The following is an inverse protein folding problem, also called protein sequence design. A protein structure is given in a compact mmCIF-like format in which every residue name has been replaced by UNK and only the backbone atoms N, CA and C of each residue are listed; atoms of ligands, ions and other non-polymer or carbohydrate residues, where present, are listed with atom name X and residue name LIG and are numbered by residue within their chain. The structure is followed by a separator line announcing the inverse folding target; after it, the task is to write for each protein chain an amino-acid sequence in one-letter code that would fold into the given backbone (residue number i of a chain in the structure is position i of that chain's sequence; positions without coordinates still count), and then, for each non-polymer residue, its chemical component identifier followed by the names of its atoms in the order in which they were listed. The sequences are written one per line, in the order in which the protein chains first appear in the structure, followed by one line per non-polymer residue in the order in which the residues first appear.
data_IF_201742046572
#
_entry.id   IF_201742046572
#
_cell.length_a   1.000
_cell.length_b   1.000
_cell.length_c   1.000
_cell.angle_alpha   90.00
_cell.angle_beta   90.00
_cell.angle_gamma   90.00
#
_symmetry.space_group_name_H-M   'P 1'
#
loop_
_entity.id
_entity.type
_entity.pdbx_description
1 polymer ?
#
# COMPACT_ATOMS: atom_id res chain seq x y z
N UNK A 1 5.29 4.38 -1.75
CA UNK A 1 4.98 5.62 -0.29
C UNK A 1 6.07 6.63 -0.32
N UNK A 2 6.94 6.77 -0.88
CA UNK A 2 8.13 7.87 -0.86
C UNK A 2 7.81 9.30 -0.59
N UNK A 3 6.81 9.31 -0.87
CA UNK A 3 6.43 10.96 -0.57
C UNK A 3 5.92 11.04 0.68
N UNK A 4 5.38 10.05 1.77
CA UNK A 4 5.24 10.20 3.15
C UNK A 4 6.51 10.65 4.37
N UNK A 5 7.79 10.33 3.44
CA UNK A 5 9.23 10.17 4.42
C UNK A 5 9.41 9.21 5.88
N UNK A 6 8.15 8.69 5.77
CA UNK A 6 7.80 7.41 6.97
C UNK A 6 8.47 5.81 6.33
N UNK A 7 9.22 5.87 7.94
CA UNK A 7 9.35 4.32 7.74
C UNK A 7 8.94 3.47 7.50
N UNK A 8 9.18 2.70 6.11
CA UNK A 8 8.39 1.09 5.52
C UNK A 8 7.64 0.13 6.60
N UNK A 9 8.00 0.34 7.91
CA UNK A 9 7.28 -0.41 8.79
C UNK A 9 6.55 0.62 9.76
N UNK A 10 6.53 1.91 9.55
CA UNK A 10 5.51 2.76 10.18
C UNK A 10 4.25 2.94 9.18
N UNK A 11 4.66 2.85 7.97
CA UNK A 11 3.42 3.17 6.94
C UNK A 11 2.83 1.44 6.79
N UNK A 12 3.58 0.57 6.69
CA UNK A 12 2.57 -0.57 6.93
C UNK A 12 1.92 -0.45 8.32
N UNK A 13 1.69 -0.06 9.70
CA UNK A 13 1.14 -0.03 10.67
C UNK A 13 0.03 1.45 10.18
N UNK A 14 0.21 2.15 9.46
CA UNK A 14 -0.63 3.23 9.32
C UNK A 14 -1.95 2.41 8.06
N UNK A 15 -1.15 1.82 7.34
CA UNK A 15 -2.56 1.18 5.94
C UNK A 15 -3.12 -0.04 6.95
N UNK A 16 -2.63 -0.51 8.06
CA UNK A 16 -3.20 -1.74 8.69
C UNK A 16 -2.46 -3.44 8.05
N UNK A 17 -1.40 -3.32 7.34
CA UNK A 17 -0.63 -4.38 6.53
C UNK A 17 0.89 -4.80 7.64
N UNK A 18 1.38 -5.73 7.49
CA UNK A 18 2.78 -6.37 7.87
C UNK A 18 3.73 -5.83 6.98
N UNK A 19 4.92 -5.43 7.50
CA UNK A 19 6.16 -4.76 6.86
C UNK A 19 6.43 -5.99 5.16
N UNK A 20 6.01 -7.31 5.49
CA UNK A 20 6.61 -8.24 4.47
C UNK A 20 5.56 -7.75 3.40
N UNK A 21 4.28 -7.79 3.54
CA UNK A 21 3.41 -7.29 2.41
C UNK A 21 3.65 -6.12 1.91
N UNK A 22 3.78 -4.92 2.62
CA UNK A 22 3.83 -3.57 2.01
C UNK A 22 5.14 -3.64 1.23
N UNK A 23 6.64 -4.61 1.74
CA UNK A 23 7.74 -4.48 0.77
C UNK A 23 7.21 -5.00 -0.47
N UNK A 24 6.57 -6.48 -0.63
CA UNK A 24 6.32 -7.14 -1.88
C UNK A 24 5.63 -6.09 -2.76
N UNK A 25 4.51 -5.22 -2.20
CA UNK A 25 3.97 -4.16 -3.08
C UNK A 25 4.92 -3.65 -3.76
N UNK A 26 5.63 -2.56 -2.76
CA UNK A 26 6.61 -1.24 -3.26
C UNK A 26 7.21 -2.70 -4.14
N UNK A 27 8.17 -3.56 -3.74
CA UNK A 27 8.89 -4.31 -5.19
C UNK A 27 7.95 -5.06 -6.08
N UNK A 28 6.94 -4.78 -6.08
CA UNK A 28 5.86 -5.32 -7.07
C UNK A 28 5.80 -7.00 -7.26
N UNK A 29 6.32 -7.42 -6.41
CA UNK A 29 6.52 -8.62 -6.42
C UNK A 29 4.88 -9.88 -5.86
N UNK A 30 3.90 -8.75 -5.78
CA UNK A 30 2.79 -9.63 -4.92
C UNK A 30 1.88 -7.95 -4.79
N UNK A 31 0.45 -8.50 -5.43
CA UNK A 31 -0.44 -7.40 -5.24
C UNK A 31 -1.48 -7.52 -4.21
N UNK A 32 -2.22 -6.44 -3.53
CA UNK A 32 -3.17 -6.70 -2.50
C UNK A 32 -4.33 -7.62 -2.78
N UNK A 33 -5.03 -7.76 -2.30
CA UNK A 33 -6.83 -8.53 -2.53
C UNK A 33 -7.37 -7.27 -2.46
N UNK A 34 -8.14 -6.99 -3.37
CA UNK A 34 -9.24 -6.04 -4.46
C UNK A 34 -10.06 -5.06 -2.67
N UNK A 35 -9.99 -6.11 -1.41
CA UNK A 35 -10.74 -5.84 -0.14
C UNK A 35 -9.51 -4.98 0.22
N UNK A 36 -8.24 -5.39 0.59
CA UNK A 36 -7.20 -4.53 1.31
C UNK A 36 -6.89 -2.88 0.39
N UNK A 37 -6.94 -3.44 -1.31
CA UNK A 37 -6.44 -2.55 -1.77
C UNK A 37 -7.68 -1.36 -1.64
N UNK A 38 -8.99 -1.35 -1.57
CA UNK A 38 -9.75 -0.42 -1.11
C UNK A 38 -9.71 0.05 0.21
N UNK A 39 -8.96 -0.40 0.87
CA UNK A 39 -9.47 -0.45 2.73
C UNK A 39 -7.87 0.97 2.77
N UNK A 40 -6.39 0.64 1.99
CA UNK A 40 -5.82 0.68 1.87
C UNK A 40 -5.52 2.91 0.99
N UNK A 41 -6.96 2.56 -0.32
CA UNK A 41 -7.33 3.39 -0.74
C UNK A 41 -7.58 4.18 0.20
N UNK A 42 -8.88 3.97 0.92
CA UNK A 42 -9.32 4.74 1.83
C UNK A 42 -9.10 5.73 3.02
N UNK A 43 -7.98 4.75 3.59
CA UNK A 43 -6.99 5.25 4.58
C UNK A 43 -6.28 6.94 3.84
N UNK A 44 -5.69 6.77 2.74
CA UNK A 44 -4.87 7.38 2.15
C UNK A 44 -5.67 8.53 1.50
N UNK A 45 -7.19 8.54 1.11
CA UNK A 45 -7.86 9.19 0.40
C UNK A 45 -7.35 9.04 -0.83
N UNK A 46 -6.74 8.50 -1.30
CA UNK A 46 -6.67 8.11 -2.72
C UNK A 46 -7.90 7.15 -3.21
N UNK A 47 -7.59 7.05 -4.23
CA UNK A 47 -8.54 5.68 -5.05
C UNK A 47 -7.59 4.94 -5.30
N UNK A 48 -8.07 3.34 -5.76
CA UNK A 48 -7.03 2.01 -6.01
C UNK A 48 -6.35 2.35 -7.03
N UNK A 49 -6.43 3.15 -8.47
CA UNK A 49 -6.08 3.15 -9.15
C UNK A 49 -4.99 4.05 -9.76
N UNK A 50 -4.38 4.53 -8.40
CA UNK A 50 -3.36 6.04 -8.09
C UNK A 50 -2.33 5.47 -7.24
N UNK A 51 -2.52 4.24 -6.62
CA UNK A 51 -2.16 3.46 -6.03
C UNK A 51 -1.47 2.25 -6.52
N UNK A 52 -1.88 1.31 -7.45
CA UNK A 52 -1.72 0.44 -7.90
C UNK A 52 -2.59 0.39 -9.48
N UNK A 53 -1.24 -0.20 -10.32
CA UNK A 53 -1.55 0.39 -11.90
C UNK A 53 -1.71 -0.75 -12.48
N UNK A 54 -2.04 -1.16 -13.85
CA UNK A 54 -2.38 -2.40 -13.99
C UNK A 54 -1.41 -3.20 -15.21
N UNK A 55 -0.27 -1.52 -16.14
CA UNK A 55 0.22 -1.30 -16.99
C UNK A 55 1.65 -2.18 -16.43
#
# INVERSE_FOLDING_TARGET
MREYMMDPGEFSKLIGTDIKNYNNWESNRSRPRLEIALEVARKLNKKVEDIWYLD
#
